data_IF_955494918679
#
_entry.id   IF_955494918679
#
_cell.length_a   1.000
_cell.length_b   1.000
_cell.length_c   1.000
_cell.angle_alpha   90.00
_cell.angle_beta   90.00
_cell.angle_gamma   90.00
#
_symmetry.space_group_name_H-M   'P 1'
#
loop_
_entity.id
_entity.type
_entity.pdbx_description
1 polymer ?
#
# COMPACT_ATOMS: atom_id res chain seq x y z
N UNK A 1 -36.81 -25.87 -0.73
CA UNK A 1 -36.20 -25.39 0.35
C UNK A 1 -34.94 -24.98 -0.29
N UNK A 2 -34.42 -23.65 0.03
CA UNK A 2 -33.89 -22.68 -0.39
C UNK A 2 -33.03 -22.39 0.70
N UNK A 3 -31.45 -23.02 0.31
CA UNK A 3 -30.61 -22.88 1.26
C UNK A 3 -29.98 -21.25 0.58
N UNK A 4 -30.03 -20.66 1.89
CA UNK A 4 -29.87 -19.07 1.51
C UNK A 4 -28.12 -19.62 2.05
N UNK A 5 -27.49 -19.86 0.65
CA UNK A 5 -25.60 -19.97 1.26
C UNK A 5 -25.19 -17.94 0.87
N UNK A 6 -25.69 -17.49 2.43
CA UNK A 6 -24.95 -16.43 2.80
C UNK A 6 -23.57 -16.77 2.55
N UNK A 7 -22.89 -16.32 2.01
CA UNK A 7 -21.69 -15.88 1.51
C UNK A 7 -21.45 -14.83 2.38
N UNK A 8 -21.76 -14.88 3.54
CA UNK A 8 -20.55 -13.66 4.20
C UNK A 8 -19.02 -13.87 3.91
N UNK A 9 -18.84 -13.40 2.80
CA UNK A 9 -17.71 -12.58 2.91
C UNK A 9 -17.68 -11.71 3.60
N UNK A 10 -16.86 -11.87 4.59
CA UNK A 10 -16.35 -11.18 5.68
C UNK A 10 -14.68 -10.86 4.74
N UNK A 11 -14.66 -9.32 4.43
CA UNK A 11 -13.84 -8.99 3.75
C UNK A 11 -12.91 -8.89 4.78
N UNK A 12 -11.57 -9.89 4.89
CA UNK A 12 -10.38 -9.26 5.49
C UNK A 12 -9.92 -8.48 4.88
N UNK A 13 -8.90 -7.35 5.74
CA UNK A 13 -7.84 -6.66 4.90
C UNK A 13 -7.07 -7.08 3.63
N UNK A 14 -6.64 -8.47 3.97
CA UNK A 14 -5.90 -9.13 3.08
C UNK A 14 -6.47 -9.24 1.97
N UNK A 15 -7.93 -9.09 1.57
CA UNK A 15 -8.72 -9.38 0.56
C UNK A 15 -9.08 -7.51 -0.40
N UNK A 16 -8.31 -6.43 0.11
CA UNK A 16 -8.39 -5.03 -0.12
C UNK A 16 -7.08 -4.72 -1.19
N UNK A 17 -7.15 -4.54 -2.56
CA UNK A 17 -6.14 -4.10 -3.05
C UNK A 17 -5.86 -2.42 -3.04
N UNK A 18 -4.80 -2.20 -2.32
CA UNK A 18 -4.51 -0.77 -2.01
C UNK A 18 -2.96 -0.69 -2.22
N UNK A 19 -2.54 0.35 -3.00
CA UNK A 19 -1.46 0.55 -3.63
C UNK A 19 -1.07 2.14 -3.98
N UNK A 20 -0.39 2.72 -3.96
CA UNK A 20 0.19 3.95 -4.53
C UNK A 20 1.87 3.82 -5.17
N UNK A 21 1.69 5.47 -5.55
CA UNK A 21 2.63 6.03 -5.67
C UNK A 21 3.25 6.67 -5.10
N UNK A 22 4.11 6.60 -4.02
CA UNK A 22 4.84 7.80 -3.02
C UNK A 22 5.96 8.51 -3.80
N UNK A 23 5.62 9.69 -3.81
CA UNK A 23 6.75 10.89 -3.91
C UNK A 23 7.37 11.64 -2.92
N UNK A 24 8.51 12.18 -2.65
CA UNK A 24 9.46 12.32 -1.97
C UNK A 24 9.82 13.87 -2.29
N UNK A 25 10.26 14.89 -1.42
CA UNK A 25 10.37 15.56 -1.53
C UNK A 25 11.66 16.13 -0.45
N UNK A 26 12.54 16.38 -0.83
CA UNK A 26 13.82 16.32 0.33
C UNK A 26 14.37 17.44 0.03
N UNK A 27 15.49 18.45 1.02
CA UNK A 27 16.06 19.20 1.01
C UNK A 27 17.44 17.98 0.27
N UNK A 28 18.29 19.30 -0.14
CA UNK A 28 20.03 18.32 -0.39
C UNK A 28 20.65 17.61 0.88
N UNK A 29 21.18 16.95 0.26
CA UNK A 29 21.95 15.93 1.47
C UNK A 29 21.44 14.34 1.45
N UNK A 30 21.83 14.14 2.65
CA UNK A 30 21.77 12.14 3.03
C UNK A 30 20.66 11.82 1.93
N UNK A 31 18.87 12.60 2.26
CA UNK A 31 17.81 11.75 1.39
C UNK A 31 18.04 12.11 -0.03
N UNK A 32 18.46 13.00 -0.53
CA UNK A 32 18.16 13.93 -1.88
C UNK A 32 17.62 12.61 -3.07
N UNK A 33 18.34 11.63 -2.87
CA UNK A 33 18.06 10.58 -3.97
C UNK A 33 16.65 10.39 -4.06
N UNK A 34 15.97 10.54 -2.52
CA UNK A 34 14.40 10.30 -3.08
C UNK A 34 13.67 10.78 -3.67
N UNK A 35 14.14 12.06 -4.21
CA UNK A 35 13.53 12.85 -5.39
C UNK A 35 13.62 12.17 -6.70
N UNK A 36 14.69 11.32 -6.78
CA UNK A 36 14.98 10.87 -8.32
C UNK A 36 14.79 9.88 -8.35
N UNK A 37 14.10 9.02 -7.88
CA UNK A 37 13.50 7.88 -8.33
C UNK A 37 11.90 7.82 -8.12
N UNK A 38 11.48 6.35 -8.84
CA UNK A 38 9.83 6.26 -8.86
C UNK A 38 9.62 5.40 -7.58
N UNK A 39 9.02 5.45 -7.03
CA UNK A 39 8.50 4.40 -5.80
C UNK A 39 6.98 4.09 -5.86
N UNK A 40 7.05 2.66 -5.74
CA UNK A 40 5.50 1.89 -5.83
C UNK A 40 5.02 1.61 -4.22
N UNK A 41 4.04 1.53 -3.69
CA UNK A 41 3.63 0.80 -2.15
C UNK A 41 2.39 0.34 -2.21
N UNK A 42 2.54 -0.62 -0.87
CA UNK A 42 1.79 -1.42 -0.60
C UNK A 42 1.05 -0.79 1.06
N UNK A 43 -0.26 -0.77 0.89
CA UNK A 43 -0.95 -0.34 2.54
C UNK A 43 -1.78 -1.62 3.16
N UNK A 44 -1.13 -1.58 4.11
CA UNK A 44 -1.87 -2.70 4.73
C UNK A 44 -2.46 -2.59 6.14
N UNK A 45 -3.83 -2.50 6.47
CA UNK A 45 -4.22 -1.75 7.26
C UNK A 45 -3.89 -2.53 8.83
N UNK A 46 -3.88 -1.74 9.56
CA UNK A 46 -3.40 -2.70 10.81
C UNK A 46 -4.92 -2.26 11.75
N UNK A 47 -5.46 -1.15 11.96
CA UNK A 47 -6.57 -0.99 12.52
C UNK A 47 -7.56 0.22 11.79
N UNK A 48 -8.71 0.76 12.30
CA UNK A 48 -9.38 1.71 11.64
C UNK A 48 -8.95 3.26 11.31
N UNK A 49 -7.60 3.76 11.97
CA UNK A 49 -6.75 4.15 12.32
C UNK A 49 -5.30 4.95 11.63
N UNK A 50 -4.63 3.45 11.67
CA UNK A 50 -3.42 2.70 11.79
C UNK A 50 -3.15 2.15 9.71
N UNK A 51 -2.80 2.48 9.79
CA UNK A 51 -2.22 1.77 8.17
C UNK A 51 -0.60 1.80 8.02
N UNK A 52 -0.29 0.68 7.61
CA UNK A 52 1.15 0.37 7.60
C UNK A 52 1.15 1.14 6.08
N UNK A 53 2.40 1.58 5.62
CA UNK A 53 2.98 1.52 4.09
C UNK A 53 4.09 1.22 4.20
N UNK A 54 4.40 -0.26 3.35
CA UNK A 54 5.09 -0.49 2.69
C UNK A 54 5.54 0.05 0.76
N UNK A 55 7.09 1.04 1.25
CA UNK A 55 7.83 1.70 -0.05
C UNK A 55 8.61 0.40 -0.68
N UNK A 56 8.77 1.01 -1.72
CA UNK A 56 9.23 0.04 -2.66
C UNK A 56 10.26 1.10 -3.46
N UNK A 57 11.69 1.29 -4.13
CA UNK A 57 12.24 1.60 -5.14
C UNK A 57 12.30 1.11 -6.17
N UNK A 58 11.81 1.48 -7.34
CA UNK A 58 11.57 1.12 -8.81
C UNK A 58 12.98 1.14 -9.20
N UNK A 59 13.78 -0.28 -9.27
CA UNK A 59 14.91 0.01 -10.27
C UNK A 59 15.13 -0.68 -11.41
N UNK A 60 15.10 0.20 -12.34
CA UNK A 60 14.96 -0.31 -13.64
C UNK A 60 15.85 -1.52 -14.25
N UNK A 61 14.93 -2.02 -15.47
CA UNK A 61 15.48 -3.28 -16.01
C UNK A 61 16.83 -3.12 -16.77
#
# INVERSE_FOLDING_TARGET
MMALLSLRLSMEAIDVYTRTVASFKTSPGQYAWLNDYIFVSAIDYLSDEEVLINVYKVDGL
#
